data_IF_988345278453
#
_entry.id   IF_988345278453
#
_cell.length_a   1.000
_cell.length_b   1.000
_cell.length_c   1.000
_cell.angle_alpha   90.00
_cell.angle_beta   90.00
_cell.angle_gamma   90.00
#
_symmetry.space_group_name_H-M   'P 1'
#
loop_
_entity.id
_entity.type
_entity.pdbx_description
1 polymer ?
#
# COMPACT_ATOMS: atom_id res chain seq x y z
N UNK A 1 0.33 67.24 -33.53
CA UNK A 1 0.90 66.29 -32.76
C UNK A 1 -0.54 66.19 -31.19
N UNK A 2 -1.24 66.78 -30.92
CA UNK A 2 -2.30 66.51 -29.75
C UNK A 2 -3.33 65.04 -30.61
N UNK A 3 -3.77 64.99 -31.53
CA UNK A 3 -4.78 63.98 -31.97
C UNK A 3 -4.03 62.31 -31.91
N UNK A 4 -2.63 62.51 -31.56
CA UNK A 4 -1.90 60.62 -31.44
C UNK A 4 -1.39 60.52 -30.52
N UNK A 5 -1.32 61.39 -29.58
CA UNK A 5 -1.65 61.35 -27.97
C UNK A 5 -2.94 61.04 -27.41
N UNK A 6 -3.71 61.45 -27.91
CA UNK A 6 -5.36 61.03 -27.47
C UNK A 6 -5.97 59.80 -27.83
N UNK A 7 -5.08 58.84 -29.06
CA UNK A 7 -5.63 58.00 -29.65
C UNK A 7 -4.43 56.48 -28.20
N UNK A 8 -3.51 57.61 -28.42
CA UNK A 8 -2.85 56.43 -27.75
C UNK A 8 -2.83 56.31 -26.24
N UNK A 9 -3.62 56.96 -25.74
CA UNK A 9 -4.11 57.46 -24.16
C UNK A 9 -5.75 56.31 -24.02
N UNK A 10 -6.20 56.41 -25.42
CA UNK A 10 -7.51 55.71 -25.77
C UNK A 10 -7.39 53.77 -25.44
N UNK A 11 -6.00 53.79 -26.04
CA UNK A 11 -5.90 52.48 -26.81
C UNK A 11 -5.20 51.69 -25.21
N UNK A 12 -4.05 52.49 -24.44
CA UNK A 12 -4.02 52.38 -23.00
C UNK A 12 -4.74 51.95 -21.58
N UNK A 13 -5.78 52.99 -21.82
CA UNK A 13 -7.00 51.88 -20.89
C UNK A 13 -7.71 51.33 -21.58
N UNK A 14 -8.16 50.83 -23.04
CA UNK A 14 -8.79 50.40 -22.97
C UNK A 14 -8.14 48.82 -22.84
N UNK A 15 -6.60 48.49 -22.62
CA UNK A 15 -5.78 47.51 -22.76
C UNK A 15 -5.89 47.34 -21.38
N UNK A 16 -6.05 47.94 -20.30
CA UNK A 16 -6.02 48.19 -18.84
C UNK A 16 -7.31 47.73 -18.39
N UNK A 17 -8.40 47.81 -19.13
CA UNK A 17 -9.39 47.53 -18.86
C UNK A 17 -9.57 45.73 -19.12
N UNK A 18 -9.45 45.82 -20.35
CA UNK A 18 -9.17 44.21 -20.66
C UNK A 18 -8.12 43.48 -19.71
N UNK A 19 -7.47 43.95 -19.09
CA UNK A 19 -6.64 42.85 -18.09
C UNK A 19 -7.28 42.76 -16.89
N UNK A 20 -7.97 44.04 -16.37
CA UNK A 20 -8.60 43.60 -15.53
C UNK A 20 -9.60 42.45 -15.22
N UNK A 21 -10.49 42.72 -16.29
CA UNK A 21 -11.68 41.58 -16.67
C UNK A 21 -11.15 40.23 -16.88
N UNK A 22 -10.18 40.11 -17.35
CA UNK A 22 -9.33 38.95 -17.31
C UNK A 22 -9.12 38.21 -16.20
N UNK A 23 -8.52 39.05 -15.39
CA UNK A 23 -7.92 38.68 -13.53
C UNK A 23 -9.74 38.37 -13.11
N UNK A 24 -10.32 38.83 -13.27
CA UNK A 24 -11.81 37.96 -12.56
C UNK A 24 -12.73 37.38 -12.79
N UNK A 25 -12.74 36.46 -14.19
CA UNK A 25 -12.60 35.33 -14.43
C UNK A 25 -13.95 34.79 -13.80
N UNK A 26 -15.27 34.18 -13.88
CA UNK A 26 -15.61 33.26 -12.71
C UNK A 26 -14.86 31.61 -12.78
N UNK A 27 -14.03 31.54 -14.45
CA UNK A 27 -12.74 30.34 -14.55
C UNK A 27 -12.17 30.08 -13.63
N UNK A 28 -11.29 31.49 -13.29
CA UNK A 28 -10.06 31.69 -12.39
C UNK A 28 -10.65 30.57 -10.71
N UNK A 29 -11.82 31.47 -10.31
CA UNK A 29 -12.26 30.98 -8.89
C UNK A 29 -12.37 29.76 -8.92
N UNK A 30 -13.13 29.21 -10.27
CA UNK A 30 -13.90 27.59 -9.86
C UNK A 30 -12.45 26.54 -10.08
N UNK A 31 -11.78 27.13 -10.83
CA UNK A 31 -9.94 26.60 -11.05
C UNK A 31 -9.65 26.55 -9.40
N UNK A 32 -9.55 27.54 -8.48
CA UNK A 32 -9.17 27.76 -7.41
C UNK A 32 -10.29 26.92 -6.11
N UNK A 33 -11.31 26.84 -6.45
CA UNK A 33 -12.05 26.10 -5.46
C UNK A 33 -12.14 24.40 -6.27
N UNK A 34 -11.91 24.17 -7.13
CA UNK A 34 -11.57 22.73 -7.23
C UNK A 34 -10.18 22.42 -6.76
N UNK A 35 -9.36 23.24 -6.53
CA UNK A 35 -7.73 23.01 -5.66
C UNK A 35 -8.05 23.04 -4.78
N UNK A 36 -8.74 23.37 -3.86
CA UNK A 36 -8.95 23.11 -2.44
C UNK A 36 -9.59 22.36 -2.04
N UNK A 37 -10.60 21.77 -2.86
CA UNK A 37 -11.57 20.75 -2.55
C UNK A 37 -10.35 18.88 -2.77
N UNK A 38 -9.59 19.27 -3.70
CA UNK A 38 -9.04 18.08 -3.91
C UNK A 38 -8.33 18.22 -2.91
N UNK A 39 -7.78 18.87 -2.03
CA UNK A 39 -7.14 18.92 -0.90
C UNK A 39 -7.18 18.23 0.28
N UNK A 40 -8.88 18.56 0.49
CA UNK A 40 -9.55 18.17 1.48
C UNK A 40 -9.54 17.06 1.26
N UNK A 41 -9.86 15.71 0.15
CA UNK A 41 -10.01 14.65 -0.04
C UNK A 41 -9.31 13.94 0.06
N UNK A 42 -8.05 14.62 0.48
CA UNK A 42 -6.88 14.09 1.05
C UNK A 42 -6.35 13.89 2.71
N UNK A 43 -7.23 14.41 3.21
CA UNK A 43 -6.47 14.20 4.92
C UNK A 43 -7.48 12.89 5.21
N UNK A 44 -5.91 12.91 5.75
CA UNK A 44 -6.43 11.56 6.67
C UNK A 44 -7.36 11.53 7.77
N UNK A 45 -8.12 10.99 8.04
CA UNK A 45 -8.94 10.62 9.17
C UNK A 45 -7.87 9.81 10.38
N UNK A 46 -8.37 10.53 11.73
CA UNK A 46 -7.37 10.04 12.73
C UNK A 46 -8.32 9.70 13.85
N UNK A 47 -9.67 9.93 13.94
CA UNK A 47 -10.48 9.37 14.95
C UNK A 47 -11.92 8.84 13.96
N UNK A 48 -12.10 7.74 14.12
CA UNK A 48 -13.71 7.28 13.92
C UNK A 48 -14.77 6.73 14.94
N UNK A 49 -15.60 7.04 14.84
CA UNK A 49 -16.84 6.77 16.13
C UNK A 49 -16.00 6.54 17.44
N UNK A 50 -15.23 7.60 17.89
CA UNK A 50 -14.61 7.54 18.87
C UNK A 50 -13.67 6.67 19.29
N UNK A 51 -12.80 6.29 18.22
CA UNK A 51 -11.64 5.55 18.38
C UNK A 51 -10.60 6.38 17.14
N UNK A 52 -9.36 6.21 18.42
CA UNK A 52 -8.36 6.87 18.08
C UNK A 52 -7.67 5.89 16.59
N UNK A 53 -7.42 6.42 15.45
CA UNK A 53 -6.68 5.42 14.32
C UNK A 53 -5.31 5.92 14.12
N UNK A 54 -4.74 5.11 13.50
CA UNK A 54 -2.98 4.92 13.48
C UNK A 54 -2.67 6.06 12.11
N UNK A 55 -1.66 6.42 11.94
CA UNK A 55 -1.57 7.11 10.70
C UNK A 55 -0.87 5.42 9.66
N UNK A 56 -1.18 6.70 8.39
CA UNK A 56 -1.11 5.40 7.19
C UNK A 56 0.47 5.64 7.02
N UNK A 57 0.98 6.48 8.15
CA UNK A 57 2.42 6.46 7.96
C UNK A 57 3.35 5.89 8.89
N UNK A 58 2.62 5.58 9.83
CA UNK A 58 2.67 4.83 11.23
C UNK A 58 3.38 3.48 11.20
N UNK A 59 3.08 2.65 10.40
CA UNK A 59 3.72 1.38 9.92
C UNK A 59 4.81 1.24 9.12
N UNK A 60 5.50 0.02 8.83
CA UNK A 60 6.67 -0.27 7.78
C UNK A 60 6.18 -0.76 6.80
N UNK A 61 6.58 -1.00 5.69
CA UNK A 61 6.58 -1.14 4.51
C UNK A 61 7.12 -2.56 4.15
N UNK A 62 5.72 -3.85 4.10
CA UNK A 62 6.85 -4.91 4.24
C UNK A 62 5.91 -5.86 3.19
N UNK A 63 7.20 -5.86 2.10
CA UNK A 63 6.68 -6.61 0.69
C UNK A 63 8.25 -7.72 0.31
N UNK A 64 7.48 -8.26 -0.65
CA UNK A 64 8.92 -9.43 -0.79
C UNK A 64 9.69 -8.76 -2.21
N UNK A 65 8.89 -8.02 -2.87
CA UNK A 65 9.93 -7.05 -3.43
C UNK A 65 10.02 -5.49 -4.06
N UNK A 66 9.40 -4.89 -2.82
CA UNK A 66 8.94 -3.62 -2.55
C UNK A 66 8.30 -2.68 -3.12
N UNK A 67 7.15 -1.66 -2.88
CA UNK A 67 6.11 -0.90 -3.01
C UNK A 67 6.02 -1.26 -4.86
N UNK A 68 4.85 -1.69 -5.29
CA UNK A 68 4.46 -2.23 -6.50
C UNK A 68 3.49 -0.45 -7.35
N UNK A 69 4.09 0.58 -8.36
CA UNK A 69 3.49 1.17 -8.85
C UNK A 69 2.29 0.83 -9.82
N UNK A 70 1.39 0.38 -9.38
CA UNK A 70 0.39 0.00 -10.52
C UNK A 70 -0.27 1.06 -11.27
N UNK A 71 -0.89 1.57 -12.21
CA UNK A 71 -1.83 2.10 -12.96
C UNK A 71 -3.18 1.63 -13.06
N UNK A 72 -4.21 2.45 -12.63
CA UNK A 72 -5.41 2.30 -12.38
C UNK A 72 -5.73 1.77 -13.62
N UNK A 73 -5.44 2.47 -14.53
CA UNK A 73 -6.33 2.62 -16.35
C UNK A 73 -5.93 1.19 -16.96
N UNK A 74 -4.82 0.45 -16.73
CA UNK A 74 -4.31 -0.66 -17.26
C UNK A 74 -4.67 -1.95 -16.46
N UNK A 75 -5.55 -1.54 -15.28
CA UNK A 75 -5.62 -2.66 -14.20
C UNK A 75 -6.53 -3.38 -14.12
N UNK A 76 -6.16 -4.88 -13.95
CA UNK A 76 -7.41 -5.95 -14.20
C UNK A 76 -6.99 -6.74 -12.61
N UNK A 77 -8.74 -6.98 -12.19
CA UNK A 77 -9.01 -8.11 -10.83
C UNK A 77 -9.91 -9.06 -11.72
N UNK A 78 -9.03 -10.02 -11.85
CA UNK A 78 -9.39 -11.62 -12.10
C UNK A 78 -10.17 -12.52 -11.23
N UNK A 79 -11.42 -12.90 -11.40
CA UNK A 79 -12.25 -13.66 -10.47
C UNK A 79 -12.24 -15.08 -11.51
N UNK A 80 -11.59 -16.17 -10.59
CA UNK A 80 -11.55 -17.38 -11.60
C UNK A 80 -11.62 -19.02 -10.50
N UNK A 81 -11.17 -19.93 -11.08
CA UNK A 81 -11.04 -20.96 -11.02
C UNK A 81 -12.43 -21.88 -10.71
N UNK A 82 -12.88 -22.74 -9.31
CA UNK A 82 -14.16 -23.20 -9.38
C UNK A 82 -15.49 -22.00 -9.25
N UNK A 83 -15.60 -21.30 -10.49
CA UNK A 83 -17.00 -20.23 -10.76
C UNK A 83 -17.70 -21.26 -11.95
N UNK A 84 -18.68 -20.28 -12.30
CA UNK A 84 -19.37 -20.10 -13.23
C UNK A 84 -18.71 -19.59 -14.60
N UNK A 85 -18.60 -18.36 -14.16
CA UNK A 85 -18.39 -17.62 -14.97
C UNK A 85 -17.00 -16.47 -14.46
N UNK A 86 -16.07 -16.92 -15.10
CA UNK A 86 -14.72 -15.45 -14.81
C UNK A 86 -14.87 -14.42 -14.79
N UNK A 87 -14.61 -13.34 -13.76
CA UNK A 87 -14.78 -11.96 -14.31
C UNK A 87 -13.65 -11.58 -14.44
N UNK A 88 -13.19 -10.23 -15.45
CA UNK A 88 -12.36 -9.79 -15.83
C UNK A 88 -12.44 -8.19 -15.17
N UNK A 89 -12.15 -7.63 -14.25
CA UNK A 89 -12.86 -6.10 -13.80
C UNK A 89 -11.72 -4.86 -14.07
N UNK A 90 -12.17 -3.98 -14.11
CA UNK A 90 -11.41 -2.44 -13.92
C UNK A 90 -11.38 -1.95 -12.38
N UNK A 91 -10.22 -1.41 -12.23
CA UNK A 91 -10.50 -0.82 -11.11
C UNK A 91 -11.57 0.00 -10.75
N UNK A 92 -12.21 1.20 -11.90
CA UNK A 92 -13.23 1.48 -11.72
C UNK A 92 -14.44 1.05 -11.84
N UNK A 93 -14.56 -0.28 -12.17
CA UNK A 93 -15.52 -1.47 -12.71
C UNK A 93 -15.95 -2.14 -10.65
N UNK A 94 -14.59 -2.02 -10.11
CA UNK A 94 -15.27 -2.86 -8.92
C UNK A 94 -15.26 -1.91 -8.05
N UNK A 95 -14.50 -0.44 -7.72
CA UNK A 95 -15.31 0.68 -7.23
C UNK A 95 -16.53 1.52 -7.08
N UNK A 96 -17.12 1.07 -8.75
CA UNK A 96 -18.81 1.63 -8.98
C UNK A 96 -19.12 0.78 -8.93
N UNK A 97 -19.62 0.00 -9.08
CA UNK A 97 -20.82 -1.75 -9.10
C UNK A 97 -20.82 -2.73 -7.88
N UNK A 98 -19.62 -2.16 -6.85
CA UNK A 98 -20.15 -3.28 -5.43
C UNK A 98 -20.31 -2.11 -4.17
N UNK A 99 -21.32 -2.54 -3.47
CA UNK A 99 -21.46 -1.62 -2.79
C UNK A 99 -20.23 -1.48 -1.83
N UNK A 100 -20.24 -0.27 -1.29
CA UNK A 100 -19.21 0.07 -0.58
C UNK A 100 -19.13 -0.25 1.25
N UNK A 101 -18.01 -0.58 2.07
CA UNK A 101 -18.30 -1.45 3.13
C UNK A 101 -16.88 -0.69 3.57
N UNK A 102 -17.33 -0.08 5.36
CA UNK A 102 -16.39 0.83 5.99
C UNK A 102 -16.24 -0.38 7.56
N UNK A 103 -14.93 -0.58 7.70
CA UNK A 103 -14.64 -1.04 9.08
C UNK A 103 -13.27 -0.80 9.87
N UNK A 104 -13.14 -0.61 11.00
CA UNK A 104 -12.31 -0.63 11.77
C UNK A 104 -11.73 -1.84 12.18
N UNK A 105 -10.15 -2.16 11.64
CA UNK A 105 -9.57 -2.92 11.78
C UNK A 105 -8.32 -2.86 12.03
N UNK A 106 -7.92 -3.74 13.09
CA UNK A 106 -6.28 -3.59 13.29
C UNK A 106 -5.70 -4.33 13.14
N UNK A 107 -4.31 -4.59 12.09
CA UNK A 107 -3.46 -5.25 11.30
C UNK A 107 -2.57 -5.60 12.35
N UNK A 108 -2.05 -6.62 12.72
CA UNK A 108 -0.86 -7.36 13.28
C UNK A 108 0.01 -8.04 12.73
N UNK A 109 1.80 -7.16 12.80
CA UNK A 109 2.28 -7.83 12.08
C UNK A 109 2.97 -9.01 12.91
N UNK A 110 3.63 -9.78 12.30
CA UNK A 110 4.72 -10.54 12.94
C UNK A 110 5.92 -10.66 13.59
N UNK A 111 6.05 -9.16 13.22
CA UNK A 111 7.55 -8.07 13.89
C UNK A 111 6.96 -7.76 14.98
N UNK A 112 6.01 -7.91 15.55
CA UNK A 112 5.57 -7.10 16.96
C UNK A 112 5.34 -6.11 17.06
N UNK A 113 4.79 -5.28 15.21
CA UNK A 113 4.04 -4.06 15.51
C UNK A 113 2.62 -3.98 15.51
N UNK A 114 1.21 -3.01 15.47
CA UNK A 114 -0.07 -2.99 15.09
C UNK A 114 -0.80 -2.04 14.66
N UNK A 115 -0.75 -1.49 13.76
CA UNK A 115 -2.21 -0.55 13.43
C UNK A 115 -3.34 -0.29 13.27
N UNK A 116 -4.32 0.06 13.69
CA UNK A 116 -5.43 0.51 13.70
C UNK A 116 -6.18 1.42 12.63
N UNK A 117 -6.83 1.47 11.43
CA UNK A 117 -6.84 1.78 10.52
C UNK A 117 -8.75 1.82 10.00
N UNK A 118 -9.25 2.82 9.80
CA UNK A 118 -10.59 1.99 9.57
C UNK A 118 -9.99 2.30 7.42
N UNK A 119 -10.79 0.96 7.07
CA UNK A 119 -10.54 0.70 5.99
C UNK A 119 -12.02 0.86 5.27
N UNK A 120 -11.78 1.68 3.92
CA UNK A 120 -13.19 1.38 3.08
C UNK A 120 -12.91 0.43 1.55
N UNK A 121 -14.04 -0.29 1.22
CA UNK A 121 -13.85 -1.26 0.10
C UNK A 121 -14.91 -2.40 -0.16
N UNK A 122 -14.41 -2.80 -0.82
CA UNK A 122 -15.98 -4.15 -1.52
C UNK A 122 -15.91 -5.41 -0.74
N UNK A 123 -16.96 -5.74 -0.45
CA UNK A 123 -17.03 -7.17 -0.04
C UNK A 123 -16.32 -8.22 -0.51
N UNK A 124 -15.59 -9.43 -0.72
CA UNK A 124 -14.74 -10.72 -1.60
C UNK A 124 -16.51 -11.47 -1.60
N UNK A 125 -17.27 -11.26 -0.61
CA UNK A 125 -17.92 -12.11 -1.16
C UNK A 125 -19.38 -11.63 -2.35
N UNK A 126 -19.06 -10.49 -2.32
CA UNK A 126 -20.22 -9.55 -3.22
C UNK A 126 -19.52 -10.15 -4.79
N UNK A 127 -18.29 -9.67 -5.08
CA UNK A 127 -17.33 -10.27 -6.08
C UNK A 127 -17.22 -11.83 -6.78
N UNK A 128 -17.07 -12.37 -5.71
CA UNK A 128 -17.60 -14.42 -5.72
C UNK A 128 -18.60 -14.94 -6.36
N UNK A 129 -19.80 -13.63 -6.06
CA UNK A 129 -20.99 -13.93 -5.91
C UNK A 129 -21.26 -13.89 -7.46
N UNK A 130 -20.80 -12.87 -8.03
CA UNK A 130 -21.14 -12.77 -9.05
C UNK A 130 -19.94 -13.55 -10.33
N UNK A 131 -19.19 -13.95 -10.12
CA UNK A 131 -19.14 -15.12 -10.51
C UNK A 131 -19.35 -16.39 -10.73
N UNK A 132 -20.99 -16.67 -10.06
CA UNK A 132 -21.30 -17.71 -9.54
C UNK A 132 -20.14 -18.93 -8.96
N UNK A 133 -19.93 -18.63 -7.92
CA UNK A 133 -18.71 -19.91 -7.19
C UNK A 133 -19.59 -21.47 -7.44
N UNK A 134 -18.96 -22.16 -7.76
CA UNK A 134 -19.18 -23.61 -7.59
C UNK A 134 -19.04 -23.94 -5.86
N UNK A 135 -20.05 -24.72 -5.45
CA UNK A 135 -20.16 -25.60 -4.66
C UNK A 135 -18.94 -26.79 -4.02
N UNK A 136 -18.47 -26.74 -4.64
CA UNK A 136 -17.06 -27.93 -4.84
C UNK A 136 -16.04 -26.73 -3.99
N UNK A 137 -16.12 -25.45 -4.31
CA UNK A 137 -15.16 -24.24 -4.07
C UNK A 137 -14.93 -24.56 -2.23
N UNK A 138 -14.06 -24.54 -1.36
CA UNK A 138 -13.88 -24.56 -0.37
C UNK A 138 -12.92 -23.50 0.36
N UNK A 139 -11.48 -22.93 -0.77
CA UNK A 139 -10.65 -21.96 -0.20
C UNK A 139 -11.06 -20.84 -1.46
N UNK A 140 -10.32 -20.17 -0.71
CA UNK A 140 -10.30 -18.53 -1.61
C UNK A 140 -8.37 -18.64 -1.88
N UNK A 141 -7.66 -18.00 -3.08
CA UNK A 141 -6.15 -18.16 -3.56
C UNK A 141 -6.81 -16.59 -4.07
N UNK A 142 -5.83 -15.79 -3.48
CA UNK A 142 -5.36 -14.61 -4.00
C UNK A 142 -3.69 -14.30 -4.26
N UNK A 143 -3.33 -13.74 -5.63
CA UNK A 143 -2.47 -13.33 -6.05
C UNK A 143 -2.07 -12.22 -6.44
N UNK A 144 -0.75 -11.64 -5.83
CA UNK A 144 -0.25 -9.76 -6.11
C UNK A 144 -0.04 -9.71 -7.43
N UNK A 145 0.54 -9.01 -7.94
CA UNK A 145 1.05 -8.16 -9.09
C UNK A 145 2.55 -8.51 -8.63
N UNK A 146 3.16 -8.51 -8.00
CA UNK A 146 4.41 -9.15 -6.89
C UNK A 146 5.04 -10.38 -7.23
N UNK A 147 4.29 -11.20 -7.28
CA UNK A 147 4.23 -12.54 -6.98
C UNK A 147 3.63 -13.11 -5.96
N UNK A 148 3.42 -12.26 -4.18
CA UNK A 148 2.96 -12.72 -4.21
C UNK A 148 1.55 -13.67 -3.63
N UNK A 149 1.41 -14.82 -2.80
CA UNK A 149 0.50 -15.16 -2.77
C UNK A 149 -0.08 -16.01 -1.53
N UNK A 150 -1.52 -16.13 -1.03
CA UNK A 150 -1.88 -16.21 -0.08
C UNK A 150 -3.25 -17.47 -0.55
N UNK A 151 -3.72 -17.67 0.64
CA UNK A 151 -4.79 -18.42 1.17
C UNK A 151 -5.76 -18.20 2.13
N UNK A 152 -7.01 -18.21 2.02
CA UNK A 152 -7.85 -18.51 3.22
C UNK A 152 -9.45 -19.44 2.79
N UNK A 153 -9.50 -20.12 4.32
CA UNK A 153 -11.20 -20.75 3.65
C UNK A 153 -12.43 -19.82 2.72
N UNK A 154 -12.78 -20.35 2.19
CA UNK A 154 -14.01 -19.66 1.60
C UNK A 154 -14.97 -19.17 2.52
N UNK A 155 -15.56 -19.94 3.89
CA UNK A 155 -16.52 -19.81 5.18
C UNK A 155 -15.76 -18.49 5.79
N UNK A 156 -14.77 -18.77 5.91
CA UNK A 156 -13.96 -17.56 6.87
C UNK A 156 -14.34 -16.09 5.71
N UNK A 157 -14.07 -15.67 4.54
CA UNK A 157 -14.98 -14.49 3.41
C UNK A 157 -15.41 -14.42 4.07
N UNK A 158 -16.68 -15.47 4.26
CA UNK A 158 -18.45 -15.45 3.95
C UNK A 158 -18.43 -14.33 5.17
N UNK A 159 -18.35 -15.45 6.13
CA UNK A 159 -18.97 -15.28 7.97
C UNK A 159 -18.47 -14.13 8.55
N UNK A 160 -17.32 -13.67 7.62
CA UNK A 160 -16.32 -12.55 8.46
C UNK A 160 -16.35 -10.99 8.03
N UNK A 161 -17.54 -10.96 6.74
CA UNK A 161 -17.84 -9.76 6.08
C UNK A 161 -16.35 -9.55 5.26
N UNK A 162 -15.29 -9.71 4.86
CA UNK A 162 -14.12 -9.90 4.51
C UNK A 162 -13.77 -9.00 3.74
N UNK A 163 -13.21 -7.74 2.96
CA UNK A 163 -13.12 -7.14 2.50
C UNK A 163 -11.53 -6.96 1.26
N UNK A 164 -12.10 -6.30 -0.04
CA UNK A 164 -10.53 -5.94 -0.36
C UNK A 164 -10.86 -4.54 -0.30
N UNK A 165 -9.94 -3.62 0.42
CA UNK A 165 -9.40 -2.34 0.63
C UNK A 165 -8.91 -1.39 -0.65
N UNK A 166 -9.37 -0.45 -0.69
CA UNK A 166 -8.85 0.65 -1.95
C UNK A 166 -9.04 2.03 -1.41
N UNK A 167 -8.97 2.39 -0.07
CA UNK A 167 -8.66 3.19 0.71
C UNK A 167 -8.64 3.06 2.10
N UNK A 168 -7.92 3.64 2.82
CA UNK A 168 -7.46 3.60 4.40
C UNK A 168 -7.54 5.15 4.93
N UNK A 169 -8.20 5.35 6.38
CA UNK A 169 -8.25 6.28 6.55
C UNK A 169 -9.17 7.83 5.66
N UNK A 170 -10.19 7.16 4.88
CA UNK A 170 -10.42 8.27 3.98
C UNK A 170 -9.69 8.27 3.07
N UNK A 171 -8.73 8.04 2.46
CA UNK A 171 -6.94 8.43 1.92
C UNK A 171 -7.32 6.90 0.60
N UNK A 172 -6.96 7.17 -0.50
CA UNK A 172 -6.79 6.19 -1.25
C UNK A 172 -5.53 5.80 -1.52
N UNK A 173 -5.76 4.28 -1.16
CA UNK A 173 -4.24 3.58 -0.51
C UNK A 173 -2.77 3.73 -1.29
N UNK A 174 -1.52 4.20 -0.90
CA UNK A 174 -0.82 4.67 -1.77
C UNK A 174 0.03 3.31 -1.69
N UNK A 175 0.66 3.44 -3.33
CA UNK A 175 1.53 2.39 -3.54
C UNK A 175 2.11 1.46 -2.64
N UNK A 176 2.59 1.90 -1.12
CA UNK A 176 3.22 1.47 0.26
C UNK A 176 2.19 0.53 0.13
N UNK A 177 1.18 0.63 0.55
CA UNK A 177 -0.34 -0.14 1.59
C UNK A 177 -0.90 -0.77 0.47
N UNK A 178 -0.34 -1.07 -0.53
CA UNK A 178 -1.06 -2.14 -1.92
C UNK A 178 -2.15 -1.61 -2.46
N UNK A 179 -1.96 -0.16 -3.22
CA UNK A 179 -3.27 0.01 -4.14
C UNK A 179 -2.83 -0.67 -5.36
N UNK A 180 -3.87 -1.09 -6.08
CA UNK A 180 -5.30 -0.59 -6.30
C UNK A 180 -6.06 -1.63 -4.55
N UNK A 181 -5.68 -2.60 -4.50
CA UNK A 181 -6.14 -3.41 -3.47
C UNK A 181 -5.76 -4.62 -2.64
N UNK A 182 -5.96 -4.33 -1.26
CA UNK A 182 -4.90 -4.86 -0.19
C UNK A 182 -6.60 -5.25 0.70
N UNK A 183 -6.50 -6.59 0.75
CA UNK A 183 -6.96 -7.53 1.51
C UNK A 183 -7.31 -7.24 2.87
N UNK A 184 -8.03 -7.20 3.74
CA UNK A 184 -8.33 -7.16 5.25
C UNK A 184 -8.65 -8.23 5.71
N UNK A 185 -7.45 -9.08 6.02
CA UNK A 185 -7.86 -10.08 6.68
C UNK A 185 -7.73 -10.49 8.43
N UNK A 186 -8.93 -9.80 8.87
CA UNK A 186 -9.35 -9.46 10.06
C UNK A 186 -9.32 -10.41 10.78
N UNK A 187 -8.60 -10.96 11.97
CA UNK A 187 -8.38 -11.74 12.89
C UNK A 187 -7.19 -12.73 12.58
N UNK A 188 -6.76 -12.40 11.53
CA UNK A 188 -5.26 -13.43 10.94
C UNK A 188 -3.94 -12.42 11.56
N UNK A 189 -2.60 -12.66 10.89
CA UNK A 189 -1.57 -12.14 11.07
C UNK A 189 -1.62 -11.77 9.47
N UNK A 190 -0.43 -10.40 10.05
CA UNK A 190 -0.12 -9.59 8.50
C UNK A 190 -0.04 -10.46 7.50
N UNK A 191 0.76 -11.24 7.23
CA UNK A 191 0.87 -12.14 6.30
C UNK A 191 -0.27 -12.60 5.12
N UNK A 192 -1.38 -12.95 5.79
CA UNK A 192 -2.78 -12.83 5.46
C UNK A 192 -2.91 -11.85 4.97
N UNK A 193 -2.21 -10.60 4.63
CA UNK A 193 -2.69 -8.89 4.06
C UNK A 193 -2.72 -9.04 3.25
N UNK A 194 -2.66 -9.49 1.69
CA UNK A 194 -1.94 -9.47 0.67
C UNK A 194 -2.64 -7.94 -0.17
N UNK A 195 -1.05 -7.35 -0.52
CA UNK A 195 -0.94 -6.45 -1.35
C UNK A 195 -1.24 -6.43 -2.85
N UNK A 196 -1.62 -5.26 -3.30
CA UNK A 196 -1.60 -5.36 -4.44
C UNK A 196 -2.37 -6.31 -5.73
N UNK A 197 -3.47 -7.04 -5.32
CA UNK A 197 -4.49 -8.39 -5.33
C UNK A 197 -4.12 -8.01 -7.40
N UNK A 198 -4.34 -9.27 -7.66
CA UNK A 198 -4.43 -9.00 -9.25
C UNK A 198 -5.78 -10.16 -9.65
N UNK A 199 -5.55 -11.14 -8.81
CA UNK A 199 -6.93 -12.38 -8.65
C UNK A 199 -7.31 -12.61 -7.95
N UNK A 200 -8.48 -13.60 -7.74
CA UNK A 200 -9.04 -14.24 -6.53
C UNK A 200 -9.52 -15.70 -7.94
N UNK A 201 -8.62 -16.41 -6.78
CA UNK A 201 -8.84 -17.51 -7.20
C UNK A 201 -10.08 -19.05 -6.19
N UNK A 202 -11.03 -19.39 -6.55
CA UNK A 202 -11.92 -20.31 -6.07
C UNK A 202 -11.14 -21.66 -6.21
N UNK A 203 -10.82 -22.07 -4.90
CA UNK A 203 -10.50 -23.79 -4.87
C UNK A 203 -11.01 -24.70 -4.21
N UNK A 204 -10.52 -25.95 -3.97
CA UNK A 204 -10.78 -27.14 -3.34
C UNK A 204 -9.74 -27.50 -2.76
N UNK A 205 -8.63 -26.67 -3.22
CA UNK A 205 -7.23 -27.26 -2.79
C UNK A 205 -7.05 -26.54 -1.13
N UNK A 206 -7.29 -27.12 -0.09
CA UNK A 206 -7.29 -26.41 1.00
C UNK A 206 -5.56 -27.07 1.40
N UNK A 207 -4.88 -27.54 0.97
CA UNK A 207 -3.27 -28.03 1.33
C UNK A 207 -2.69 -26.70 0.40
N UNK A 208 -3.33 -25.81 -0.19
CA UNK A 208 -2.57 -24.67 -0.88
C UNK A 208 -1.78 -23.73 0.11
N UNK A 209 -0.33 -23.62 -0.24
CA UNK A 209 0.29 -23.04 0.82
C UNK A 209 0.71 -21.84 -0.08
N UNK A 210 0.34 -20.71 0.45
CA UNK A 210 1.39 -19.08 0.25
C UNK A 210 2.87 -19.08 0.58
N UNK A 211 2.95 -17.44 -0.04
CA UNK A 211 4.29 -17.32 0.08
C UNK A 211 4.71 -17.56 1.61
N UNK A 212 4.45 -17.19 2.64
CA UNK A 212 5.17 -17.60 3.88
C UNK A 212 4.79 -18.87 4.32
N UNK A 213 3.75 -19.32 4.49
CA UNK A 213 3.30 -20.27 4.72
C UNK A 213 4.22 -21.54 4.12
N UNK A 214 4.08 -21.53 2.95
CA UNK A 214 5.34 -22.96 2.04
C UNK A 214 6.78 -22.35 3.02
N UNK A 215 6.76 -21.50 3.81
CA UNK A 215 8.40 -21.23 4.47
C UNK A 215 8.10 -21.69 5.58
N UNK A 216 7.23 -22.38 6.43
CA UNK A 216 6.93 -22.74 7.50
C UNK A 216 6.25 -21.93 8.91
N UNK A 217 5.24 -20.87 8.18
CA UNK A 217 4.47 -20.19 8.97
C UNK A 217 3.36 -20.68 8.99
N UNK A 218 2.23 -20.74 10.04
CA UNK A 218 1.16 -21.62 10.48
C UNK A 218 0.24 -21.25 8.98
N UNK A 219 -0.54 -22.26 8.29
CA UNK A 219 -1.38 -21.93 7.05
C UNK A 219 -2.50 -20.97 7.72
N UNK A 220 -3.50 -21.02 8.80
CA UNK A 220 -4.33 -21.09 8.93
C UNK A 220 -4.40 -19.39 10.03
N UNK A 221 -2.98 -18.69 9.73
CA UNK A 221 -2.59 -17.71 10.75
C UNK A 221 -3.70 -16.75 11.90
N UNK A 222 -4.18 -17.54 12.56
CA UNK A 222 -5.08 -17.35 13.63
C UNK A 222 -4.34 -16.11 14.64
N UNK A 223 -4.46 -14.98 15.19
CA UNK A 223 -4.16 -14.28 16.36
C UNK A 223 -4.24 -14.80 17.86
N UNK A 224 -5.44 -15.52 18.12
CA UNK A 224 -5.67 -16.45 19.02
C UNK A 224 -4.53 -17.60 19.09
N UNK A 225 -3.81 -17.99 17.73
CA UNK A 225 -3.29 -19.14 18.25
C UNK A 225 -2.03 -19.10 18.20
N UNK A 226 -1.10 -17.61 18.27
CA UNK A 226 0.15 -17.23 18.00
C UNK A 226 0.69 -17.71 16.91
N UNK A 227 1.76 -16.98 16.45
CA UNK A 227 3.22 -16.96 15.02
C UNK A 227 3.71 -18.35 15.51
N UNK A 228 4.40 -18.57 16.79
CA UNK A 228 4.57 -20.32 16.63
C UNK A 228 4.10 -21.10 17.43
N UNK A 229 3.33 -22.03 17.08
CA UNK A 229 3.94 -23.24 17.57
C UNK A 229 4.69 -23.76 16.90
N UNK A 230 6.26 -23.91 17.07
CA UNK A 230 7.44 -24.46 16.51
C UNK A 230 6.69 -25.94 16.34
N UNK A 231 6.45 -26.50 14.58
CA UNK A 231 6.56 -27.57 14.02
C UNK A 231 8.31 -27.78 14.61
N UNK A 232 8.18 -28.70 15.40
CA UNK A 232 9.24 -29.63 15.54
C UNK A 232 10.12 -29.96 14.47
N UNK A 233 10.90 -29.37 13.77
CA UNK A 233 10.59 -30.20 12.18
C UNK A 233 11.58 -30.99 12.97
N UNK A 234 10.85 -32.90 12.08
CA UNK A 234 11.67 -34.09 12.39
C UNK A 234 13.18 -33.39 11.71
N UNK A 235 13.96 -33.29 12.63
CA UNK A 235 15.27 -33.27 11.79
C UNK A 235 15.57 -34.66 12.08
N UNK A 236 15.95 -35.65 11.19
CA UNK A 236 16.77 -36.75 11.19
C UNK A 236 17.86 -36.50 12.26
N UNK A 237 17.69 -37.58 13.21
CA UNK A 237 18.53 -37.48 14.33
C UNK A 237 19.87 -37.78 14.11
N UNK A 238 20.75 -36.90 13.85
CA UNK A 238 22.07 -36.59 13.77
C UNK A 238 22.56 -35.37 12.53
N UNK A 239 21.73 -34.40 12.29
CA UNK A 239 22.35 -33.07 11.87
C UNK A 239 22.06 -32.45 13.50
N UNK A 240 23.71 -32.06 13.39
CA UNK A 240 24.33 -30.91 14.58
C UNK A 240 24.35 -29.65 13.98
N UNK A 241 22.82 -28.84 14.52
CA UNK A 241 22.51 -27.50 14.04
C UNK A 241 24.27 -26.79 14.29
N UNK A 242 24.80 -26.39 13.50
CA UNK A 242 26.11 -25.02 13.70
C UNK A 242 26.09 -24.09 14.89
N UNK A 243 26.44 -24.03 15.75
CA UNK A 243 26.37 -22.91 16.58
C UNK A 243 25.82 -21.81 15.68
N UNK A 244 24.80 -21.22 16.03
CA UNK A 244 24.56 -19.90 16.16
C UNK A 244 25.25 -18.98 15.60
N UNK A 245 25.58 -18.21 14.63
CA UNK A 245 26.31 -17.33 14.11
C UNK A 245 26.36 -16.32 14.89
N UNK A 246 27.91 -16.46 15.90
CA UNK A 246 27.91 -15.50 16.84
C UNK A 246 27.53 -14.06 16.81
N UNK A 247 26.81 -13.46 17.62
CA UNK A 247 26.27 -11.96 17.27
C UNK A 247 27.68 -11.61 17.42
N UNK A 248 28.16 -10.64 16.82
CA UNK A 248 29.46 -9.60 16.41
C UNK A 248 28.92 -8.68 17.75
N UNK A 249 29.24 -9.16 19.00
CA UNK A 249 29.07 -8.42 20.00
C UNK A 249 29.27 -6.41 19.34
N UNK A 250 28.28 -5.52 20.31
CA UNK A 250 28.12 -4.42 19.36
C UNK A 250 29.21 -3.75 19.62
N UNK A 251 30.07 -3.85 20.86
CA UNK A 251 31.88 -3.32 20.63
C UNK A 251 32.66 -3.50 19.97
N UNK A 252 32.25 -4.46 19.18
CA UNK A 252 33.44 -4.48 18.01
C UNK A 252 32.96 -3.69 17.31
N UNK A 253 31.58 -2.99 16.75
CA UNK A 253 31.21 -2.35 15.52
C UNK A 253 31.51 -0.92 15.66
N UNK A 254 31.50 -0.52 16.87
CA UNK A 254 32.14 0.52 17.17
C UNK A 254 33.62 1.39 16.54
N UNK A 255 34.28 0.76 16.92
CA UNK A 255 35.65 0.52 16.86
C UNK A 255 36.04 0.70 15.37
N UNK A 256 35.24 0.26 14.50
CA UNK A 256 35.53 -0.16 13.38
C UNK A 256 34.79 1.36 12.61
N UNK A 257 33.79 2.10 13.02
CA UNK A 257 33.26 3.09 12.68
C UNK A 257 34.43 4.49 12.59
N UNK A 258 34.67 4.30 13.90
CA UNK A 258 35.70 5.28 14.62
C UNK A 258 37.16 4.90 13.71
N UNK A 259 37.55 3.66 13.37
CA UNK A 259 38.72 3.58 12.39
C UNK A 259 38.62 4.25 10.94
N UNK A 260 37.08 3.80 10.56
CA UNK A 260 36.70 4.07 9.32
C UNK A 260 36.86 5.87 9.06
N UNK A 261 35.93 6.34 9.98
CA UNK A 261 35.69 8.05 10.40
C UNK A 261 37.40 9.06 10.54
N UNK A 262 37.90 8.12 11.26
CA UNK A 262 39.49 8.76 11.40
C UNK A 262 40.28 8.70 9.78
N UNK A 263 40.29 7.59 9.14
CA UNK A 263 40.66 7.31 7.77
C UNK A 263 40.00 8.27 6.69
N UNK A 264 39.16 8.30 6.92
CA UNK A 264 38.63 9.59 5.51
C UNK A 264 38.26 11.21 6.63
N UNK A 265 38.73 11.71 7.44
CA UNK A 265 39.35 12.52 7.74
C UNK A 265 40.53 12.98 7.55
N UNK A 266 41.74 12.06 7.86
CA UNK A 266 43.17 12.02 7.35
C UNK A 266 43.02 11.63 5.98
N UNK A 267 42.24 11.52 4.96
CA UNK A 267 42.51 11.47 3.41
C UNK A 267 42.05 12.91 2.76
N UNK A 268 41.30 13.05 3.65
CA UNK A 268 40.66 14.51 3.48
C UNK A 268 41.72 15.70 3.72
N UNK A 269 42.49 15.48 4.98
CA UNK A 269 43.80 16.75 5.01
C UNK A 269 44.97 16.68 4.21
N UNK A 270 45.36 15.38 3.39
CA UNK A 270 46.13 15.03 2.50
C UNK A 270 46.14 15.65 1.50
N UNK A 271 44.77 16.11 0.62
CA UNK A 271 44.27 16.37 -0.57
C UNK A 271 44.73 17.67 -0.87
N UNK A 272 45.04 18.12 -1.68
CA UNK A 272 45.75 19.75 -1.35
C UNK A 272 44.95 20.85 -2.33
N UNK A 273 45.32 21.34 -1.46
CA UNK A 273 44.16 22.79 -1.96
C UNK A 273 43.87 23.21 -3.03
N UNK A 274 43.22 22.67 -4.10
CA UNK A 274 43.00 23.76 -5.82
C UNK A 274 43.17 25.10 -5.29
N UNK A 275 43.99 25.71 -5.04
CA UNK A 275 43.98 27.75 -5.34
C UNK A 275 43.07 28.09 -6.88
N UNK A 276 42.13 28.24 -6.25
CA UNK A 276 41.72 29.36 -7.74
C UNK A 276 42.83 30.63 -8.04
N UNK A 277 43.23 30.76 -9.00
CA UNK A 277 43.66 31.52 -9.42
C UNK A 277 42.84 32.05 -10.35
N UNK A 278 42.19 33.22 -9.79
CA UNK A 278 41.74 34.27 -10.55
C UNK A 278 42.05 35.07 -11.59
N UNK A 279 41.85 34.77 -12.76
CA UNK A 279 42.80 35.57 -13.99
C UNK A 279 41.98 37.10 -13.94
N UNK A 280 42.42 37.92 -14.13
CA UNK A 280 42.04 39.26 -14.54
C UNK A 280 41.12 39.52 -15.65
#
# INVERSE_FOLDING_TARGET
MHRKKALILKLLLVGLVISVVLTNSPIAILAETMDETKTLETVEIREYEGKDLSSIDDFFENSIKGPQHIDAENYTLTVSGLVKSELELTYDDVISNYPVFEKVVTLHCVEGWSVTILWEGVQVKDLIADAEVNPEATVVIFYAYDGYSTSVPLDYIIDNDIIIAYKMNGVVLPPERGFPFQLVAESKWGYKWIKWITAIELSDNEEYLGFWESRGYPDDADLDKGIYEPATPDFPSGITIPPAIPEFPSWIILPLFVMATFGVIMYRKRLPKKRCTGSD
#
